data_IF_130973416380
#
_entry.id   IF_130973416380
#
_cell.length_a   1.000
_cell.length_b   1.000
_cell.length_c   1.000
_cell.angle_alpha   90.00
_cell.angle_beta   90.00
_cell.angle_gamma   90.00
#
_symmetry.space_group_name_H-M   'P 1'
#
loop_
_entity.id
_entity.type
_entity.pdbx_description
1 polymer ?
#
# COMPACT_ATOMS: atom_id res chain seq x y z
N UNK A 1 -0.35 -12.08 5.79
CA UNK A 1 0.60 -11.18 5.35
C UNK A 1 0.44 -9.90 6.09
N UNK A 2 0.95 -9.17 6.36
CA UNK A 2 0.73 -7.71 6.81
C UNK A 2 1.61 -6.72 6.36
N UNK A 3 1.09 -5.68 5.38
CA UNK A 3 1.77 -4.60 4.59
C UNK A 3 1.50 -3.47 5.61
N UNK A 4 2.04 -2.70 6.26
CA UNK A 4 1.91 -1.13 6.69
C UNK A 4 2.23 -0.22 5.62
N UNK A 5 1.19 0.89 5.41
CA UNK A 5 0.85 1.75 4.49
C UNK A 5 2.19 3.19 5.46
N UNK A 6 2.48 3.92 4.21
CA UNK A 6 3.16 4.80 4.50
C UNK A 6 2.98 6.18 3.93
N UNK A 7 2.97 5.71 2.40
CA UNK A 7 2.03 7.15 1.37
C UNK A 7 1.32 6.85 0.93
N UNK A 8 0.59 7.56 -0.09
CA UNK A 8 -0.06 7.17 -1.02
C UNK A 8 0.01 8.73 -2.02
N UNK A 9 0.11 8.05 -3.54
CA UNK A 9 -0.33 8.86 -4.73
C UNK A 9 -0.74 8.89 -5.72
N UNK A 10 -1.90 9.76 -5.92
CA UNK A 10 -2.49 9.43 -6.46
C UNK A 10 -2.34 10.27 -8.03
N UNK A 11 -1.86 9.06 -9.18
CA UNK A 11 -1.80 10.11 -10.52
C UNK A 11 -2.45 10.11 -11.45
N UNK A 12 -2.68 11.21 -12.52
CA UNK A 12 -3.71 11.91 -13.02
C UNK A 12 -4.29 11.06 -13.65
N UNK A 13 -4.08 9.53 -14.30
CA UNK A 13 -4.19 8.37 -15.11
C UNK A 13 -5.68 7.66 -13.97
N UNK A 14 -5.62 7.95 -12.61
CA UNK A 14 -6.62 6.86 -11.67
C UNK A 14 -5.71 5.93 -10.65
N UNK A 15 -4.71 5.84 -11.63
CA UNK A 15 -4.14 4.88 -10.28
C UNK A 15 -3.21 5.32 -9.12
N UNK A 16 -3.57 4.64 -8.15
CA UNK A 16 -2.98 4.80 -6.91
C UNK A 16 -1.38 4.12 -6.26
N UNK A 17 -0.53 4.75 -6.07
CA UNK A 17 0.31 4.24 -5.64
C UNK A 17 0.37 4.39 -3.86
N UNK A 18 1.01 3.27 -3.52
CA UNK A 18 1.27 2.76 -1.77
C UNK A 18 2.57 2.88 -1.95
N UNK A 19 2.75 3.73 -1.17
CA UNK A 19 3.85 3.30 -0.25
C UNK A 19 4.12 2.31 0.95
N UNK A 20 4.68 1.54 1.10
CA UNK A 20 4.37 0.05 2.00
C UNK A 20 5.65 -0.20 2.83
N UNK A 21 5.41 -0.37 3.68
CA UNK A 21 6.57 -1.53 4.50
C UNK A 21 6.01 -2.91 4.65
N UNK A 22 7.44 -3.82 4.05
CA UNK A 22 6.56 -5.63 4.31
C UNK A 22 7.56 -6.16 5.10
N UNK A 23 6.99 -7.12 5.87
CA UNK A 23 8.64 -7.99 6.87
C UNK A 23 8.74 -9.07 5.96
N UNK A 24 8.08 -9.60 4.87
CA UNK A 24 8.84 -10.29 4.13
C UNK A 24 8.61 -9.71 2.53
N UNK A 25 9.82 -9.29 1.97
CA UNK A 25 10.39 -8.74 0.45
C UNK A 25 9.56 -9.64 -0.35
N UNK A 26 9.89 -10.62 -0.14
CA UNK A 26 9.60 -12.01 -1.24
C UNK A 26 8.64 -12.50 -1.65
N UNK A 27 7.27 -11.40 -1.32
CA UNK A 27 5.63 -11.98 -1.09
C UNK A 27 5.17 -11.45 -2.71
N UNK A 28 4.49 -12.15 -3.68
CA UNK A 28 3.86 -11.74 -4.65
C UNK A 28 2.54 -11.22 -4.39
N UNK A 29 2.44 -9.92 -4.46
CA UNK A 29 0.88 -9.07 -4.26
C UNK A 29 0.30 -8.88 -5.19
N UNK A 30 0.66 -8.68 -6.56
CA UNK A 30 0.43 -8.68 -7.62
C UNK A 30 -1.03 -9.54 -8.31
N UNK A 31 -2.17 -8.84 -8.75
CA UNK A 31 -3.41 -9.82 -8.67
C UNK A 31 -4.45 -10.58 -7.06
N UNK A 32 -3.78 -9.78 -6.62
CA UNK A 32 -4.38 -10.51 -5.29
C UNK A 32 -5.23 -9.46 -4.38
N UNK A 33 -6.26 -9.63 -3.79
CA UNK A 33 -6.95 -8.20 -3.01
C UNK A 33 -6.59 -8.36 -1.67
N UNK A 34 -6.68 -7.40 -0.80
CA UNK A 34 -6.29 -6.99 0.42
C UNK A 34 -7.27 -6.26 1.37
N UNK A 35 -7.74 -6.30 2.51
CA UNK A 35 -8.17 -6.08 3.37
C UNK A 35 -7.69 -4.94 3.79
N UNK A 36 -7.80 -3.02 3.91
CA UNK A 36 -7.18 -2.00 4.31
C UNK A 36 -7.84 -1.86 5.83
N UNK A 37 -7.15 -1.92 6.94
CA UNK A 37 -7.63 -2.41 8.22
C UNK A 37 -7.13 -0.77 9.07
N UNK A 38 -7.72 -0.97 10.07
CA UNK A 38 -6.56 0.11 11.34
C UNK A 38 -7.18 -0.88 12.92
N UNK A 39 -6.95 -0.39 14.14
CA UNK A 39 -7.48 -0.53 15.00
C UNK A 39 -9.11 -0.74 14.77
N UNK A 40 -9.71 0.39 13.95
CA UNK A 40 -11.46 0.43 13.79
C UNK A 40 -12.06 -0.60 13.58
N UNK A 41 -11.29 -1.15 12.66
CA UNK A 41 -11.18 -2.49 11.83
C UNK A 41 -11.57 -2.50 10.02
N UNK A 42 -11.98 -3.05 9.59
CA UNK A 42 -11.81 -2.86 8.31
C UNK A 42 -12.04 -1.73 7.43
N UNK A 43 -11.75 -0.73 6.87
CA UNK A 43 -12.48 0.37 6.04
C UNK A 43 -12.95 -0.01 4.65
N UNK A 44 -11.91 -0.82 4.07
CA UNK A 44 -12.21 -1.21 2.60
C UNK A 44 -11.51 -2.69 2.30
N UNK A 45 -11.83 -3.36 0.92
CA UNK A 45 -10.70 -3.78 0.14
C UNK A 45 -10.42 -3.24 -1.31
N UNK A 46 -9.16 -3.53 -1.39
CA UNK A 46 -8.01 -2.84 -2.22
C UNK A 46 -7.60 -4.36 -3.63
N UNK A 47 -7.68 -4.25 -4.55
CA UNK A 47 -6.70 -4.90 -5.60
C UNK A 47 -5.41 -4.42 -5.47
N UNK A 48 -4.66 -4.75 -5.72
CA UNK A 48 -3.31 -4.77 -6.05
C UNK A 48 -3.11 -5.25 -7.56
N UNK A 49 -2.56 -4.25 -8.19
CA UNK A 49 -2.65 -4.10 -10.45
C UNK A 49 -0.97 -4.29 -10.31
N UNK A 50 -0.31 -3.94 -9.79
CA UNK A 50 1.28 -3.89 -9.72
C UNK A 50 1.99 -3.24 -8.99
N UNK A 51 3.32 -3.72 -9.23
CA UNK A 51 4.33 -2.54 -8.43
C UNK A 51 5.09 -1.84 -9.18
N UNK A 52 5.99 -1.22 -8.31
CA UNK A 52 6.85 0.24 -8.89
C UNK A 52 7.85 -0.40 -7.50
N UNK A 53 9.15 -0.40 -8.27
CA UNK A 53 10.14 0.04 -7.50
C UNK A 53 10.56 1.62 -7.07
N UNK A 54 11.05 1.16 -5.58
CA UNK A 54 11.38 2.76 -5.56
C UNK A 54 12.68 3.07 -5.48
N UNK A 55 12.95 4.57 -6.58
CA UNK A 55 14.18 4.85 -7.12
C UNK A 55 15.11 5.58 -6.01
N UNK A 56 14.96 5.14 -4.97
CA UNK A 56 16.09 5.61 -3.75
C UNK A 56 17.16 4.91 -3.39
N UNK A 57 18.53 6.06 -3.20
CA UNK A 57 19.73 5.24 -2.93
C UNK A 57 20.02 4.62 -1.88
N UNK A 58 18.72 4.64 -0.67
CA UNK A 58 18.42 4.15 0.33
C UNK A 58 17.57 3.33 0.75
N UNK A 59 16.92 3.08 -0.58
CA UNK A 59 15.49 2.14 0.07
C UNK A 59 16.55 0.68 0.88
N UNK A 60 15.67 0.51 1.66
CA UNK A 60 15.75 -1.09 2.72
C UNK A 60 14.67 -1.80 1.89
N UNK A 61 15.23 -3.02 1.40
CA UNK A 61 14.36 -3.97 1.10
C UNK A 61 13.10 -4.20 1.54
N UNK A 62 12.78 -4.24 3.02
CA UNK A 62 11.06 -4.01 3.31
C UNK A 62 10.39 -2.48 2.42
N UNK A 63 11.13 -1.60 1.58
CA UNK A 63 10.28 -0.60 1.47
C UNK A 63 9.60 -0.88 0.01
N UNK A 64 8.38 -0.78 -0.62
CA UNK A 64 7.85 -1.64 -1.41
C UNK A 64 6.76 -0.36 -2.35
N UNK A 65 6.73 -0.39 -3.41
CA UNK A 65 5.40 0.79 -3.79
C UNK A 65 4.70 -0.20 -4.83
N UNK A 66 3.35 -0.16 -4.21
CA UNK A 66 2.17 -1.22 -4.77
C UNK A 66 1.06 -0.41 -5.57
N UNK A 67 1.14 -0.33 -6.79
CA UNK A 67 -0.68 0.10 -7.55
C UNK A 67 -2.00 -0.69 -7.84
N UNK A 68 -2.77 0.17 -7.72
CA UNK A 68 -4.37 0.00 -7.40
C UNK A 68 -4.66 1.30 -8.25
N UNK A 69 -5.53 0.91 -8.77
CA UNK A 69 -6.58 1.88 -9.57
C UNK A 69 -7.96 1.54 -8.90
N UNK A 70 -7.73 1.25 -7.68
CA UNK A 70 -9.14 0.97 -6.55
C UNK A 70 -9.25 2.83 -5.83
N UNK A 71 -10.07 3.65 -5.83
CA UNK A 71 -10.11 4.51 -5.17
C UNK A 71 -10.18 4.67 -3.54
N UNK A 72 -8.55 4.91 -3.17
CA UNK A 72 -8.18 4.72 -1.58
C UNK A 72 -8.46 5.62 -0.67
N UNK A 73 -10.20 5.05 0.26
CA UNK A 73 -10.41 6.07 1.00
C UNK A 73 -9.97 6.73 2.18
N UNK A 74 -9.02 7.19 1.87
CA UNK A 74 -7.90 7.54 3.09
C UNK A 74 -6.94 8.73 2.75
N UNK A 75 -6.88 9.98 3.38
CA UNK A 75 -6.05 10.94 2.69
C UNK A 75 -4.41 11.00 2.93
N UNK A 76 -3.62 11.19 2.27
CA UNK A 76 -2.18 11.01 1.95
C UNK A 76 -1.94 11.66 4.04
N UNK A 77 -2.83 12.02 4.70
CA UNK A 77 -2.35 13.00 6.28
C UNK A 77 -2.45 11.08 6.98
N UNK A 78 -3.99 10.94 7.01
CA UNK A 78 -4.61 9.98 7.37
C UNK A 78 -3.39 8.72 7.31
N UNK A 79 -3.01 8.44 6.12
CA UNK A 79 -1.80 7.27 6.22
C UNK A 79 -0.84 7.27 6.82
N UNK A 80 -0.22 8.78 6.77
CA UNK A 80 1.16 8.73 7.25
C UNK A 80 1.20 8.93 9.25
N UNK A 81 -0.13 9.28 9.58
CA UNK A 81 -0.53 9.13 11.29
C UNK A 81 -1.01 8.00 11.83
N UNK A 82 -1.49 7.36 10.72
CA UNK A 82 -2.30 6.38 11.40
C UNK A 82 -1.67 5.04 10.97
N UNK A 83 -1.49 4.20 11.71
CA UNK A 83 -1.38 2.42 11.70
C UNK A 83 -2.73 1.84 10.70
N UNK A 84 -1.93 2.14 9.73
CA UNK A 84 -3.22 1.15 8.78
C UNK A 84 -1.79 0.07 7.63
N UNK A 85 -2.99 -0.88 7.41
CA UNK A 85 -2.43 -2.11 7.49
C UNK A 85 -3.32 -2.67 6.14
N UNK A 86 -2.24 -3.30 5.04
CA UNK A 86 -2.90 -4.20 4.22
C UNK A 86 -3.01 -5.67 4.64
N UNK A 87 -3.82 -6.63 4.99
CA UNK A 87 -3.81 -8.18 5.15
C UNK A 87 -4.93 -9.08 3.65
N UNK A 88 -4.59 -9.85 3.84
CA UNK A 88 -4.75 -10.86 2.60
C UNK A 88 -5.90 -11.27 3.66
#
# INVERSE_FOLDING_TARGET
MSIKLKEKFVLQNGVTILACLLDDPKCSVVGRKFQLVSEEGVKQTLTIIGERSLLQRTAKSEHRAFETRDSVMLSSEEIRTGDWMLIE
#
